data_IF_272645801600
#
_entry.id   IF_272645801600
#
_cell.length_a   1.000
_cell.length_b   1.000
_cell.length_c   1.000
_cell.angle_alpha   90.00
_cell.angle_beta   90.00
_cell.angle_gamma   90.00
#
_symmetry.space_group_name_H-M   'P 1'
#
loop_
_entity.id
_entity.type
_entity.pdbx_description
1 polymer ?
#
# COMPACT_ATOMS: atom_id res chain seq x y z
N UNK A 1 -16.54 -18.34 -5.11
CA UNK A 1 -16.88 -18.45 -3.91
C UNK A 1 -17.30 -17.27 -2.88
N UNK A 2 -17.93 -17.57 -1.50
CA UNK A 2 -18.61 -17.63 -0.58
C UNK A 2 -17.14 -16.74 0.40
N UNK A 3 -15.59 -16.69 0.11
CA UNK A 3 -14.72 -16.51 1.56
C UNK A 3 -14.53 -15.03 0.74
N UNK A 4 -14.94 -14.22 -0.61
CA UNK A 4 -14.84 -13.15 -0.86
C UNK A 4 -15.59 -12.46 -0.17
N UNK A 5 -16.89 -12.80 0.25
CA UNK A 5 -17.25 -12.33 1.62
C UNK A 5 -17.48 -12.08 2.58
N UNK A 6 -16.69 -12.40 3.24
CA UNK A 6 -15.98 -12.85 4.45
C UNK A 6 -15.06 -11.75 4.57
N UNK A 7 -15.31 -10.86 5.56
CA UNK A 7 -14.27 -9.36 6.19
C UNK A 7 -12.71 -10.11 6.23
N UNK A 8 -11.90 -9.83 5.96
CA UNK A 8 -10.73 -9.68 6.15
C UNK A 8 -9.90 -8.83 7.32
N UNK A 9 -10.24 -7.72 7.28
CA UNK A 9 -9.87 -6.42 7.88
C UNK A 9 -11.41 -5.95 8.72
N UNK A 10 -11.22 -5.57 9.72
CA UNK A 10 -12.28 -4.48 10.49
C UNK A 10 -12.02 -3.61 10.43
N UNK A 11 -12.93 -2.37 10.39
CA UNK A 11 -12.29 -1.12 11.58
C UNK A 11 -12.94 -1.01 12.52
N UNK A 12 -12.28 -0.02 13.34
CA UNK A 12 -12.64 -0.04 14.75
C UNK A 12 -14.16 -0.22 15.44
N UNK A 13 -14.75 -0.19 14.42
CA UNK A 13 -16.55 -0.22 14.49
C UNK A 13 -16.84 -1.42 14.03
N UNK A 14 -16.03 -2.70 14.06
CA UNK A 14 -16.41 -3.98 13.94
C UNK A 14 -17.08 -4.34 12.82
N UNK A 15 -16.88 -3.25 12.04
CA UNK A 15 -17.63 -3.87 10.35
C UNK A 15 -16.36 -4.19 10.11
N UNK A 16 -16.79 -5.16 8.85
CA UNK A 16 -15.72 -5.91 7.81
C UNK A 16 -15.61 -4.86 7.05
N UNK A 17 -14.59 -5.38 5.76
CA UNK A 17 -14.21 -4.57 4.45
C UNK A 17 -14.83 -6.25 3.60
N UNK A 18 -15.67 -6.30 2.48
CA UNK A 18 -16.06 -7.06 1.69
C UNK A 18 -15.10 -7.62 0.87
N UNK A 19 -14.86 -8.60 0.22
CA UNK A 19 -14.40 -9.16 -0.85
C UNK A 19 -14.07 -8.20 -1.59
N UNK A 20 -14.74 -7.74 -2.41
CA UNK A 20 -14.83 -6.65 -3.01
C UNK A 20 -14.29 -5.34 -2.87
N UNK A 21 -14.79 -4.88 -1.75
CA UNK A 21 -14.00 -3.50 -1.00
C UNK A 21 -12.59 -3.69 -1.25
N UNK A 22 -12.21 -4.49 -0.76
CA UNK A 22 -10.49 -5.07 -0.42
C UNK A 22 -10.00 -4.97 -1.56
N UNK A 23 -10.73 -5.41 -3.01
CA UNK A 23 -10.42 -5.72 -3.90
C UNK A 23 -9.76 -4.30 -4.64
N UNK A 24 -10.79 -3.58 -4.37
CA UNK A 24 -10.98 -2.21 -4.71
C UNK A 24 -9.79 -1.58 -3.96
N UNK A 25 -9.41 -1.58 -3.05
CA UNK A 25 -8.49 -0.79 -2.38
C UNK A 25 -7.44 -1.31 -2.67
N UNK A 26 -6.97 -2.36 -2.46
CA UNK A 26 -6.02 -2.94 -2.84
C UNK A 26 -5.64 -2.62 -4.43
N UNK A 27 -6.45 -2.84 -5.37
CA UNK A 27 -6.19 -2.40 -6.74
C UNK A 27 -5.61 -0.59 -6.51
N UNK A 28 -6.74 0.25 -6.06
CA UNK A 28 -6.33 1.43 -6.32
C UNK A 28 -4.71 2.02 -5.39
N UNK A 29 -4.61 1.02 -4.06
CA UNK A 29 -3.04 1.26 -3.49
C UNK A 29 -2.14 1.03 -4.71
N UNK A 30 -2.19 0.04 -5.17
CA UNK A 30 -1.18 -0.38 -6.29
C UNK A 30 -1.08 0.26 -6.82
N UNK A 31 -1.59 0.86 -7.71
CA UNK A 31 -1.81 1.99 -8.42
C UNK A 31 -1.32 3.51 -8.26
N UNK A 32 -0.95 3.61 -7.04
CA UNK A 32 -0.81 4.86 -6.41
C UNK A 32 0.96 4.63 -5.90
N UNK A 33 1.20 3.54 -5.55
CA UNK A 33 2.45 3.48 -5.32
C UNK A 33 3.39 2.62 -6.58
N UNK A 34 2.63 2.57 -7.55
CA UNK A 34 3.26 2.40 -8.98
C UNK A 34 3.79 3.77 -9.40
N UNK A 35 2.86 4.68 -9.15
CA UNK A 35 3.18 5.85 -9.59
C UNK A 35 4.26 6.47 -8.74
N UNK A 36 4.73 6.15 -8.03
CA UNK A 36 5.47 6.36 -6.99
C UNK A 36 7.18 6.30 -7.57
N UNK A 37 7.26 5.26 -8.44
CA UNK A 37 8.15 4.35 -9.03
C UNK A 37 8.21 5.58 -10.70
N UNK A 38 6.98 5.37 -11.30
CA UNK A 38 6.82 5.48 -12.29
C UNK A 38 7.39 7.51 -12.62
N UNK A 39 6.56 8.08 -11.72
CA UNK A 39 6.94 9.19 -11.39
C UNK A 39 8.29 10.19 -11.25
N UNK A 40 9.04 9.08 -10.24
CA UNK A 40 10.68 9.62 -9.90
C UNK A 40 11.09 9.38 -11.42
N UNK A 41 10.97 8.09 -12.35
CA UNK A 41 11.75 7.71 -13.35
C UNK A 41 11.68 8.79 -14.69
N UNK A 42 10.28 9.27 -14.33
CA UNK A 42 10.37 10.55 -15.34
C UNK A 42 10.35 11.62 -14.63
N UNK A 43 10.78 11.84 -13.67
CA UNK A 43 11.03 13.58 -13.09
C UNK A 43 10.26 14.34 -12.85
N UNK A 44 8.90 13.48 -12.68
CA UNK A 44 7.59 14.24 -12.70
C UNK A 44 7.39 15.22 -11.41
N UNK A 45 7.42 16.43 -11.87
CA UNK A 45 7.40 17.62 -10.71
C UNK A 45 6.46 17.08 -9.63
N UNK A 46 5.48 16.43 -9.76
CA UNK A 46 4.18 16.30 -9.13
C UNK A 46 4.34 15.34 -7.89
N UNK A 47 5.34 14.80 -8.25
CA UNK A 47 5.60 13.64 -7.28
C UNK A 47 5.54 13.76 -5.79
N UNK A 48 6.04 15.13 -5.21
CA UNK A 48 5.80 15.44 -3.89
C UNK A 48 4.13 15.04 -3.61
N UNK A 49 3.41 15.59 -4.37
CA UNK A 49 1.80 15.80 -4.06
C UNK A 49 1.55 14.31 -4.23
N UNK A 50 2.05 13.07 -5.04
CA UNK A 50 1.75 11.81 -5.09
C UNK A 50 1.90 11.22 -3.65
N UNK A 51 3.31 11.53 -3.17
CA UNK A 51 3.38 11.00 -1.90
C UNK A 51 2.56 11.66 -0.52
N UNK A 52 1.99 12.80 -0.84
CA UNK A 52 1.13 13.45 0.38
C UNK A 52 -0.11 12.56 0.19
N UNK A 53 -0.22 12.67 -0.89
CA UNK A 53 -1.87 12.19 -0.94
C UNK A 53 -1.60 10.64 -0.33
N UNK A 54 -0.74 9.54 -0.76
CA UNK A 54 -1.15 8.60 -0.81
C UNK A 54 -0.93 7.94 0.69
N UNK A 55 0.18 8.84 1.54
CA UNK A 55 0.42 8.99 2.85
C UNK A 55 -0.94 9.62 3.49
N UNK A 56 -1.73 10.40 3.02
CA UNK A 56 -2.65 10.86 4.05
C UNK A 56 -3.96 9.31 3.46
N UNK A 57 -4.08 9.07 2.43
CA UNK A 57 -4.86 7.80 2.57
C UNK A 57 -4.32 6.67 3.81
N UNK A 58 -3.14 6.14 3.49
CA UNK A 58 -2.68 5.36 4.19
C UNK A 58 -2.90 5.57 5.98
N UNK A 59 -2.90 6.83 6.39
CA UNK A 59 -2.86 6.98 7.45
C UNK A 59 -4.67 7.09 7.59
N UNK A 60 -4.96 7.38 7.33
CA UNK A 60 -6.78 7.13 7.19
C UNK A 60 -7.23 5.88 7.48
N UNK A 61 -6.48 4.97 6.85
CA UNK A 61 -6.96 3.63 6.97
C UNK A 61 -6.41 3.23 8.24
N UNK A 62 -5.55 3.24 8.40
CA UNK A 62 -4.58 2.62 9.77
C UNK A 62 -5.52 3.55 10.65
N UNK A 63 -5.94 4.61 10.83
CA UNK A 63 -6.37 4.88 11.95
C UNK A 63 -8.15 4.08 11.93
N UNK A 64 -8.76 3.95 10.84
CA UNK A 64 -9.62 3.33 10.45
C UNK A 64 -9.87 1.56 11.24
N UNK A 65 -8.92 0.76 10.94
CA UNK A 65 -8.62 -0.15 10.83
C UNK A 65 -7.54 -0.68 12.01
N UNK A 66 -7.30 0.03 12.67
CA UNK A 66 -6.95 -0.24 14.21
C UNK A 66 -5.50 -0.94 14.18
N UNK A 67 -4.48 0.04 13.37
CA UNK A 67 -3.02 0.09 13.04
C UNK A 67 -2.67 -1.29 13.04
N UNK A 68 -3.03 -1.67 11.79
CA UNK A 68 -2.60 -3.38 11.34
C UNK A 68 -1.33 -3.54 11.46
N UNK A 69 -0.30 -3.69 12.24
CA UNK A 69 1.29 -3.91 11.64
C UNK A 69 1.83 -3.99 10.52
N UNK A 70 1.36 -4.75 9.28
CA UNK A 70 1.37 -4.83 7.71
C UNK A 70 1.24 -3.08 7.21
N UNK A 71 0.13 -2.80 7.65
CA UNK A 71 -0.21 -1.02 7.28
C UNK A 71 1.12 -0.38 7.74
N UNK A 72 1.42 -0.58 9.12
CA UNK A 72 2.17 0.07 9.71
C UNK A 72 3.66 -0.06 9.08
N UNK A 73 4.02 -0.82 8.76
CA UNK A 73 5.21 -1.67 8.00
C UNK A 73 5.37 -0.69 6.62
N UNK A 74 3.75 -1.22 5.99
CA UNK A 74 3.69 -0.42 4.49
C UNK A 74 3.92 1.34 4.63
N UNK A 75 3.54 2.26 5.45
CA UNK A 75 3.92 3.14 5.94
C UNK A 75 5.34 3.35 6.05
N UNK A 76 5.86 2.65 6.17
CA UNK A 76 7.12 2.87 6.74
C UNK A 76 7.98 2.88 5.13
N UNK A 77 8.12 1.85 4.52
CA UNK A 77 8.29 1.67 3.55
C UNK A 77 8.12 2.72 2.77
N UNK A 78 7.27 3.66 2.58
CA UNK A 78 6.60 4.40 1.85
C UNK A 78 7.65 5.98 2.36
N UNK A 79 7.54 5.83 3.48
CA UNK A 79 8.36 7.22 4.20
C UNK A 79 9.87 6.87 3.47
N UNK A 80 10.19 5.49 3.87
CA UNK A 80 11.71 5.14 3.57
C UNK A 80 11.53 5.58 2.30
N UNK A 81 10.79 5.70 0.90
CA UNK A 81 10.84 5.45 -0.29
C UNK A 81 11.49 7.30 -0.75
N UNK A 82 10.35 8.30 -0.13
CA UNK A 82 10.04 9.29 -0.04
C UNK A 82 11.57 9.78 0.37
N UNK A 83 12.70 9.45 1.44
CA UNK A 83 13.51 9.81 1.98
C UNK A 83 14.33 9.96 0.57
N UNK A 84 14.30 8.52 0.17
CA UNK A 84 14.87 7.80 -0.81
C UNK A 84 15.61 9.01 -2.03
N UNK A 85 14.13 9.23 -2.24
CA UNK A 85 13.79 9.94 -3.73
C UNK A 85 14.28 11.10 -3.52
N UNK A 86 14.56 12.10 -2.37
CA UNK A 86 15.01 13.11 -2.26
C UNK A 86 16.35 13.31 -1.71
N UNK A 87 17.41 12.39 -1.41
CA UNK A 87 18.70 12.17 -1.79
C UNK A 87 19.43 12.67 -3.14
N UNK A 88 19.95 13.42 -2.36
CA UNK A 88 21.78 13.57 -3.86
C UNK A 88 21.98 12.92 -4.35
N UNK A 89 22.60 11.70 -3.95
CA UNK A 89 23.16 10.45 -4.58
C UNK A 89 22.07 9.13 -4.03
N UNK A 90 20.71 9.62 -5.10
CA UNK A 90 19.73 8.74 -5.06
C UNK A 90 20.48 7.47 -5.78
N UNK A 91 19.57 6.28 -5.07
CA UNK A 91 19.85 5.21 -5.44
C UNK A 91 18.37 4.60 -5.90
N UNK A 92 18.62 4.45 -7.62
CA UNK A 92 17.21 4.08 -8.13
C UNK A 92 16.95 2.28 -8.16
N UNK A 93 18.47 1.62 -7.70
CA UNK A 93 17.41 0.06 -6.91
C UNK A 93 17.19 -0.66 -5.56
N UNK A 94 17.46 0.79 -4.90
CA UNK A 94 17.12 0.85 -3.34
C UNK A 94 15.34 1.33 -3.22
N UNK A 95 15.38 2.39 -4.21
CA UNK A 95 14.27 2.57 -4.05
C UNK A 95 13.09 2.00 -5.02
N UNK A 96 13.65 1.15 -6.22
CA UNK A 96 12.76 0.42 -6.87
C UNK A 96 12.34 -1.10 -5.56
N UNK A 97 12.97 -1.41 -4.57
CA UNK A 97 13.23 -2.48 -4.04
C UNK A 97 11.82 -1.97 -3.09
N UNK A 98 12.53 -0.63 -2.22
CA UNK A 98 10.91 -0.28 -1.37
C UNK A 98 9.76 -0.43 -2.38
N UNK A 99 9.18 0.33 -3.23
CA UNK A 99 8.36 0.49 -4.33
C UNK A 99 7.67 -0.89 -4.02
N UNK A 100 8.81 -1.88 -4.81
CA UNK A 100 8.06 -3.65 -4.98
C UNK A 100 8.00 -4.20 -3.88
N UNK A 101 8.34 -3.87 -2.62
CA UNK A 101 8.32 -4.18 -0.84
C UNK A 101 7.00 -3.69 -0.54
N UNK A 102 6.28 -2.30 -1.17
CA UNK A 102 5.64 -2.37 -0.73
C UNK A 102 4.28 -3.04 -1.22
N UNK A 103 4.28 -2.82 -2.77
CA UNK A 103 3.54 -3.83 -3.10
C UNK A 103 2.93 -5.10 -2.49
N UNK A 104 4.24 -5.97 -2.39
CA UNK A 104 3.92 -7.08 -1.52
C UNK A 104 3.30 -6.81 -0.35
N UNK A 105 3.50 -5.54 0.60
CA UNK A 105 3.30 -5.70 1.32
C UNK A 105 1.33 -5.43 1.46
N UNK A 106 1.05 -4.76 0.51
CA UNK A 106 -0.32 -4.32 -0.27
C UNK A 106 -1.29 -6.08 -0.30
N UNK A 107 -0.35 -6.69 -0.99
CA UNK A 107 -1.47 -8.01 -0.70
C UNK A 107 -1.20 -8.91 0.39
N UNK A 108 -0.41 -8.74 0.95
CA UNK A 108 -0.52 -9.84 2.05
C UNK A 108 -1.54 -8.60 3.29
N UNK A 109 -1.49 -7.54 3.27
CA UNK A 109 -2.81 -6.56 4.17
C UNK A 109 -3.94 -6.89 3.74
N UNK A 110 -4.22 -7.27 2.34
CA UNK A 110 -5.25 -7.14 1.64
C UNK A 110 -6.37 -8.26 1.61
N UNK A 111 -5.04 -9.55 1.13
CA UNK A 111 -5.05 -10.82 0.73
C UNK A 111 -4.42 -11.85 1.31
N UNK A 112 -3.65 -11.05 2.50
CA UNK A 112 -3.39 -12.62 3.42
C UNK A 112 -4.05 -13.71 4.00
N UNK A 113 -5.32 -13.59 4.53
CA UNK A 113 -5.89 -14.55 4.51
C UNK A 113 -6.59 -15.14 3.05
N UNK A 114 -6.43 -14.97 2.17
CA UNK A 114 -6.63 -15.87 1.16
C UNK A 114 -5.39 -16.25 0.44
N UNK A 115 -4.42 -16.63 1.76
CA UNK A 115 -2.95 -17.32 0.78
C UNK A 115 -3.49 -18.13 0.30
N UNK A 116 -4.69 -19.49 0.58
CA UNK A 116 -5.13 -20.63 -0.19
C UNK A 116 -5.41 -20.12 -1.18
N UNK A 117 -6.24 -19.22 -1.45
CA UNK A 117 -6.73 -18.53 -3.01
C UNK A 117 -5.28 -18.30 -3.80
N UNK A 118 -4.71 -17.59 -3.10
CA UNK A 118 -3.40 -17.73 -4.15
C UNK A 118 -2.68 -19.27 -4.35
N UNK A 119 -2.52 -20.35 -3.61
CA UNK A 119 -2.01 -21.31 -3.88
C UNK A 119 -2.51 -22.44 -4.47
N UNK A 120 -4.13 -21.78 -5.26
CA UNK A 120 -5.00 -22.61 -6.09
C UNK A 120 -4.70 -22.15 -7.57
#
# INVERSE_FOLDING_TARGET
MERITTPILKDKYNSGFTGDQLRKEAVYIHKEVHRLLYGKENSDPKLPIYYDKLQRLLAGLNGLLDNPPELITLMGDIEAARIESCKDDFDHDAYRRLILDSHSIVDKLFWGANDDYASE
#
